data_IF_686405774185
#
_entry.id   IF_686405774185
#
_cell.length_a   1.000
_cell.length_b   1.000
_cell.length_c   1.000
_cell.angle_alpha   90.00
_cell.angle_beta   90.00
_cell.angle_gamma   90.00
#
_symmetry.space_group_name_H-M   'P 1'
#
loop_
_entity.id
_entity.type
_entity.pdbx_description
1 polymer ?
#
# COMPACT_ATOMS: atom_id res chain seq x y z
N UNK A 1 -3.60 -12.96 -11.97
CA UNK A 1 -2.89 -12.77 -11.32
C UNK A 1 -1.50 -13.59 -11.56
N UNK A 2 -0.17 -12.48 -11.29
CA UNK A 2 1.14 -13.26 -11.47
C UNK A 2 2.05 -12.95 -10.36
N UNK A 3 2.47 -14.27 -10.30
CA UNK A 3 3.56 -14.71 -8.72
C UNK A 3 4.70 -14.24 -9.59
N UNK A 4 5.88 -13.70 -8.83
CA UNK A 4 7.17 -13.26 -8.86
C UNK A 4 8.22 -13.46 -7.82
N UNK A 5 8.26 -14.54 -7.66
CA UNK A 5 9.31 -15.13 -7.00
C UNK A 5 10.53 -14.29 -6.28
N UNK A 6 11.11 -13.78 -5.32
CA UNK A 6 12.13 -12.85 -4.99
C UNK A 6 12.64 -14.07 -4.04
N UNK A 7 14.33 -14.25 -3.84
CA UNK A 7 15.20 -14.78 -3.26
C UNK A 7 14.93 -14.30 -1.78
N UNK A 8 14.44 -12.83 -1.36
CA UNK A 8 14.62 -11.93 -0.01
C UNK A 8 14.10 -10.79 -0.43
N UNK A 9 13.81 -10.15 0.91
CA UNK A 9 13.72 -8.92 0.94
C UNK A 9 14.20 -7.86 -0.12
N UNK A 10 15.12 -7.89 -0.37
CA UNK A 10 15.95 -7.05 -1.40
C UNK A 10 15.98 -7.20 -2.48
N UNK A 11 15.73 -8.57 -2.75
CA UNK A 11 15.67 -8.88 -4.21
C UNK A 11 13.83 -8.53 -4.73
N UNK A 12 12.75 -8.96 -3.91
CA UNK A 12 11.43 -8.44 -3.52
C UNK A 12 11.80 -6.70 -4.35
N UNK A 13 12.09 -6.04 -3.48
CA UNK A 13 11.92 -4.46 -3.30
C UNK A 13 12.80 -4.32 -4.31
N UNK A 14 13.58 -4.65 -5.04
CA UNK A 14 14.51 -4.35 -6.55
C UNK A 14 13.78 -4.34 -7.76
N UNK A 15 12.96 -5.43 -7.60
CA UNK A 15 12.01 -5.79 -8.84
C UNK A 15 10.55 -5.56 -8.75
N UNK A 16 10.25 -4.85 -7.44
CA UNK A 16 8.83 -3.89 -6.61
C UNK A 16 9.49 -2.60 -7.81
N UNK A 17 10.42 -2.14 -7.75
CA UNK A 17 10.97 -0.61 -8.02
C UNK A 17 11.30 -0.74 -9.36
N UNK A 18 11.77 -1.96 -10.23
CA UNK A 18 11.53 -2.24 -11.61
C UNK A 18 9.89 -1.75 -12.09
N UNK A 19 9.46 -2.95 -11.63
CA UNK A 19 7.90 -1.83 -12.34
C UNK A 19 7.78 -0.63 -12.03
N UNK A 20 8.02 -0.30 -11.34
CA UNK A 20 7.23 1.00 -10.89
C UNK A 20 7.90 2.21 -11.82
N UNK A 21 9.53 2.15 -12.15
CA UNK A 21 10.60 2.81 -12.38
C UNK A 21 9.79 2.69 -14.07
N UNK A 22 9.84 1.35 -14.47
CA UNK A 22 9.27 1.08 -15.94
C UNK A 22 7.93 2.19 -16.37
N UNK A 23 6.95 1.93 -15.11
CA UNK A 23 5.86 2.92 -15.75
C UNK A 23 5.96 4.54 -15.51
N UNK A 24 6.76 4.90 -14.47
CA UNK A 24 7.51 6.48 -14.69
C UNK A 24 8.23 6.49 -15.93
N UNK A 25 9.18 6.12 -16.21
CA UNK A 25 9.63 6.44 -17.44
C UNK A 25 9.11 5.94 -19.09
N UNK A 26 8.31 5.27 -19.18
CA UNK A 26 7.12 5.10 -20.09
C UNK A 26 6.00 5.84 -20.30
N UNK A 27 5.34 6.26 -18.68
CA UNK A 27 4.47 7.46 -18.86
C UNK A 27 4.71 8.36 -16.92
N UNK A 28 5.79 9.58 -17.58
CA UNK A 28 6.30 10.75 -16.68
C UNK A 28 4.93 11.02 -16.06
N UNK A 29 3.75 11.10 -16.76
CA UNK A 29 2.78 11.47 -15.74
C UNK A 29 1.68 11.19 -15.16
N UNK A 30 2.36 9.75 -14.38
CA UNK A 30 1.97 8.76 -14.08
C UNK A 30 1.01 8.99 -12.52
N UNK A 31 -0.15 8.28 -12.52
CA UNK A 31 -0.63 8.55 -11.54
C UNK A 31 -0.39 7.30 -10.33
N UNK A 32 0.16 7.23 -9.13
CA UNK A 32 0.97 6.02 -8.44
C UNK A 32 0.16 5.92 -7.28
N UNK A 33 -0.48 4.88 -6.98
CA UNK A 33 -0.81 4.68 -5.48
C UNK A 33 0.14 3.86 -4.70
N UNK A 34 0.37 4.49 -3.35
CA UNK A 34 1.54 4.07 -2.45
C UNK A 34 1.06 3.50 -1.23
N UNK A 35 2.03 2.84 -0.48
CA UNK A 35 1.62 2.36 0.70
C UNK A 35 2.83 2.13 1.42
N UNK A 36 2.34 2.39 3.04
CA UNK A 36 3.50 2.60 4.14
C UNK A 36 3.65 1.01 4.90
N UNK A 37 4.30 1.30 6.12
CA UNK A 37 4.98 0.18 6.54
C UNK A 37 5.96 -0.84 6.10
N UNK A 38 6.78 -1.42 6.74
CA UNK A 38 8.00 -1.91 6.11
C UNK A 38 8.10 -2.70 4.92
N UNK A 39 6.91 -3.21 4.31
CA UNK A 39 7.24 -3.32 2.69
C UNK A 39 7.63 -2.64 1.84
N UNK A 40 7.09 -2.23 1.85
CA UNK A 40 7.81 -1.15 0.32
C UNK A 40 9.05 -0.11 0.53
N UNK A 41 9.77 -0.24 1.64
CA UNK A 41 10.53 0.97 2.38
C UNK A 41 11.59 0.68 1.02
N UNK A 42 12.32 -0.88 1.02
CA UNK A 42 13.50 -0.98 0.23
C UNK A 42 13.04 -0.53 -1.73
N UNK A 43 11.34 -0.64 -1.73
CA UNK A 43 11.39 0.02 -3.12
C UNK A 43 11.85 1.22 -3.26
N UNK A 44 11.15 2.00 -2.24
CA UNK A 44 11.18 3.70 -2.43
C UNK A 44 12.95 3.39 -2.04
N UNK A 45 13.79 3.44 -1.63
CA UNK A 45 14.83 3.15 -1.77
C UNK A 45 15.66 2.97 -2.41
N UNK A 46 15.35 2.09 -3.74
CA UNK A 46 15.59 1.64 -4.78
C UNK A 46 15.20 2.75 -6.12
N UNK A 47 14.05 3.13 -5.77
CA UNK A 47 13.82 4.23 -6.60
C UNK A 47 14.52 5.76 -6.32
N UNK A 48 14.79 6.33 -4.96
CA UNK A 48 15.48 7.29 -4.82
C UNK A 48 16.84 7.19 -5.11
N UNK A 49 17.50 6.21 -5.37
CA UNK A 49 18.80 5.68 -6.05
C UNK A 49 18.79 6.01 -7.48
N UNK A 50 17.85 5.70 -8.44
CA UNK A 50 17.90 5.84 -9.17
C UNK A 50 17.33 7.07 -9.79
N UNK A 51 16.54 7.97 -9.42
CA UNK A 51 16.44 9.14 -9.21
C UNK A 51 17.57 10.15 -8.91
N UNK A 52 18.32 9.67 -8.08
CA UNK A 52 19.54 10.18 -7.62
C UNK A 52 20.92 9.96 -8.78
N UNK A 53 20.56 9.16 -9.58
CA UNK A 53 22.02 8.67 -10.91
C UNK A 53 21.06 9.28 -11.94
N UNK A 54 20.04 10.10 -11.98
CA UNK A 54 19.23 11.01 -12.82
C UNK A 54 18.58 9.96 -14.16
N UNK A 55 18.19 8.40 -13.71
CA UNK A 55 17.55 7.57 -14.82
C UNK A 55 16.27 7.74 -14.28
N UNK A 56 15.66 8.66 -13.38
CA UNK A 56 14.06 8.59 -12.78
C UNK A 56 13.93 9.85 -12.72
N UNK A 57 12.75 10.43 -13.35
CA UNK A 57 12.14 11.62 -12.81
C UNK A 57 10.97 11.65 -12.61
N UNK A 58 10.31 12.64 -11.36
CA UNK A 58 9.24 12.08 -10.62
C UNK A 58 8.56 13.33 -10.80
N UNK A 59 9.05 14.74 -11.81
CA UNK A 59 8.35 15.98 -11.64
C UNK A 59 6.56 16.18 -12.05
N UNK A 60 6.49 14.83 -12.66
CA UNK A 60 4.98 15.00 -13.34
C UNK A 60 4.12 14.01 -12.73
N UNK A 61 4.72 13.62 -12.10
CA UNK A 61 4.11 12.00 -11.09
C UNK A 61 2.98 12.45 -9.91
N UNK A 62 1.58 12.15 -10.30
CA UNK A 62 0.35 12.06 -9.23
C UNK A 62 0.61 10.96 -7.89
N UNK A 63 0.86 11.52 -7.00
CA UNK A 63 0.42 10.41 -6.06
C UNK A 63 -0.59 10.09 -5.20
N UNK A 64 -1.35 9.11 -4.55
CA UNK A 64 -2.21 8.64 -3.61
C UNK A 64 -1.92 7.78 -3.04
N UNK A 65 -2.21 8.14 -1.09
CA UNK A 65 -1.73 7.05 -0.31
C UNK A 65 -3.17 6.36 -0.35
N UNK A 66 -2.78 4.95 0.73
CA UNK A 66 -3.84 3.99 0.46
C UNK A 66 -4.35 4.55 1.99
N UNK A 67 -4.42 5.23 3.43
CA UNK A 67 -4.24 5.16 4.33
C UNK A 67 -3.21 6.45 5.10
N UNK A 68 -4.03 6.57 6.30
CA UNK A 68 -3.56 7.15 7.69
C UNK A 68 -4.20 7.33 8.53
N UNK A 69 -3.61 7.60 9.70
CA UNK A 69 -4.28 6.71 11.08
C UNK A 69 -5.02 8.39 11.68
N UNK A 70 -6.03 8.02 12.35
CA UNK A 70 -6.94 8.83 12.88
C UNK A 70 -7.18 9.10 13.80
N UNK A 71 -7.05 10.78 13.48
CA UNK A 71 -6.32 11.31 14.86
C UNK A 71 -5.15 11.84 15.28
N UNK A 72 -4.35 11.28 13.80
CA UNK A 72 -2.73 11.44 14.22
C UNK A 72 -2.58 12.92 13.06
N UNK A 73 -1.60 13.46 13.81
CA UNK A 73 -1.26 14.49 12.82
C UNK A 73 -0.29 14.55 12.04
N UNK A 74 0.39 15.14 11.05
CA UNK A 74 0.99 14.91 10.00
C UNK A 74 2.30 15.11 10.14
N UNK A 75 2.60 15.81 11.20
CA UNK A 75 4.06 15.79 11.78
C UNK A 75 4.41 14.83 13.13
N UNK A 76 3.70 14.07 12.95
CA UNK A 76 4.17 12.84 14.06
C UNK A 76 4.83 11.95 13.66
N UNK A 77 6.06 11.68 13.79
CA UNK A 77 6.79 11.08 13.59
C UNK A 77 6.31 9.39 12.82
N UNK A 78 5.16 9.14 13.45
CA UNK A 78 4.59 8.07 13.33
C UNK A 78 3.48 7.87 12.12
N UNK A 79 2.93 9.18 11.69
CA UNK A 79 2.02 9.58 11.12
C UNK A 79 2.26 8.62 9.43
N UNK A 80 1.55 8.53 8.26
CA UNK A 80 2.03 7.98 6.94
C UNK A 80 2.30 9.11 6.23
N UNK A 81 2.01 10.61 6.82
CA UNK A 81 2.48 11.23 6.16
C UNK A 81 3.84 11.73 6.31
N UNK A 82 4.32 11.59 7.20
CA UNK A 82 5.76 11.45 8.07
C UNK A 82 6.53 10.86 7.26
N UNK A 83 5.89 9.50 7.55
CA UNK A 83 6.74 8.32 7.04
C UNK A 83 6.95 8.54 5.33
N UNK A 84 5.68 8.95 4.57
CA UNK A 84 6.01 9.02 3.10
C UNK A 84 7.18 10.17 3.22
N UNK A 85 7.19 11.25 3.68
CA UNK A 85 8.39 11.97 3.66
C UNK A 85 9.66 11.71 4.14
N UNK A 86 9.52 11.29 4.93
CA UNK A 86 11.20 10.08 5.37
C UNK A 86 11.72 9.28 4.43
N UNK A 87 10.91 8.75 3.84
CA UNK A 87 11.10 7.66 3.57
C UNK A 87 11.03 7.89 1.18
N UNK A 88 10.88 9.02 0.79
CA UNK A 88 10.39 8.79 -0.38
C UNK A 88 10.51 10.42 -0.51
N UNK A 89 9.02 11.32 -0.34
CA UNK A 89 8.84 12.57 -1.06
C UNK A 89 10.23 13.55 -0.92
N UNK A 90 10.97 13.31 0.13
CA UNK A 90 11.79 13.99 0.29
C UNK A 90 13.05 14.05 -0.27
N UNK A 91 13.20 13.00 -1.05
CA UNK A 91 14.18 12.58 -1.85
C UNK A 91 14.32 12.57 -3.24
N UNK A 92 12.79 12.81 -3.72
CA UNK A 92 12.61 12.93 -5.29
C UNK A 92 12.34 14.54 -5.30
N UNK A 93 12.06 14.69 -7.13
CA UNK A 93 11.70 15.92 -7.55
C UNK A 93 9.96 16.02 -7.35
N UNK A 94 8.96 15.08 -6.97
CA UNK A 94 8.22 15.26 -6.92
C UNK A 94 7.27 16.87 -6.39
N UNK A 95 5.92 17.67 -7.16
CA UNK A 95 5.86 18.50 -6.31
C UNK A 95 4.40 17.88 -5.81
N UNK A 96 5.38 19.13 -4.48
CA UNK A 96 3.96 18.61 -3.04
C UNK A 96 2.49 18.63 -3.23
N UNK A 97 2.28 19.79 -4.54
CA UNK A 97 1.00 20.10 -5.34
C UNK A 97 0.29 18.80 -5.75
N UNK A 98 0.96 17.21 -6.23
CA UNK A 98 0.85 16.70 -6.39
C UNK A 98 0.81 15.54 -5.79
N UNK A 99 0.69 15.31 -4.25
CA UNK A 99 1.00 14.59 -3.57
C UNK A 99 -0.33 14.56 -2.52
N UNK A 100 -1.31 13.38 -2.06
CA UNK A 100 -2.30 13.38 -1.95
C UNK A 100 -2.66 11.97 -0.81
N UNK A 101 -2.62 12.61 0.73
CA UNK A 101 -3.37 11.68 1.25
C UNK A 101 -4.39 12.14 2.22
N UNK A 102 -4.73 10.90 2.81
CA UNK A 102 -6.22 11.15 3.83
C UNK A 102 -5.65 11.90 4.66
N UNK A 103 -6.82 12.79 5.20
CA UNK A 103 -6.55 13.79 6.54
C UNK A 103 -6.66 12.97 7.60
N UNK A 104 -5.38 12.40 8.64
CA UNK A 104 -6.17 11.91 9.82
C UNK A 104 -6.60 12.89 10.85
N UNK A 105 -7.09 14.34 10.55
CA UNK A 105 -6.88 14.99 11.67
C UNK A 105 -8.47 15.82 11.11
N UNK A 106 -9.30 15.40 10.68
CA UNK A 106 -10.65 15.59 10.00
C UNK A 106 -11.41 14.49 11.08
N UNK A 107 -12.31 15.13 12.12
CA UNK A 107 -13.45 14.14 12.76
C UNK A 107 -13.88 13.38 12.31
N UNK A 108 -14.79 14.51 11.27
CA UNK A 108 -16.12 13.94 10.89
C UNK A 108 -15.71 12.51 9.73
N UNK A 109 -15.46 11.93 10.01
CA UNK A 109 -15.61 10.63 8.72
C UNK A 109 -16.15 10.53 7.87
N UNK A 110 -17.58 10.65 7.41
CA UNK A 110 -17.83 10.60 6.04
C UNK A 110 -17.38 12.17 5.49
N UNK A 111 -16.80 13.05 5.76
CA UNK A 111 -16.88 14.75 5.26
C UNK A 111 -15.47 14.53 4.99
N UNK A 112 -14.52 13.64 5.68
CA UNK A 112 -13.02 12.81 4.58
C UNK A 112 -13.00 11.86 4.13
N UNK A 113 -13.82 11.00 4.27
CA UNK A 113 -14.22 9.72 3.51
C UNK A 113 -14.78 10.53 1.59
N UNK A 114 -15.57 11.86 1.96
CA UNK A 114 -15.93 12.11 0.64
C UNK A 114 -15.34 12.83 -0.20
N UNK A 115 -13.89 13.91 0.78
CA UNK A 115 -12.98 14.38 0.15
C UNK A 115 -11.84 13.60 -0.36
N UNK A 116 -11.29 12.91 0.46
CA UNK A 116 -10.63 11.86 -0.73
C UNK A 116 -11.28 10.77 -1.77
N UNK A 117 -12.32 10.24 -1.65
CA UNK A 117 -13.02 9.89 -2.77
C UNK A 117 -13.13 10.91 -3.87
N UNK A 118 -13.09 12.16 -3.42
CA UNK A 118 -13.30 13.35 -4.69
C UNK A 118 -12.12 13.62 -5.07
N UNK A 119 -11.25 13.75 -4.02
CA UNK A 119 -9.44 13.74 -4.71
C UNK A 119 -9.34 12.41 -5.66
N UNK A 120 -9.43 10.92 -5.44
CA UNK A 120 -8.80 9.95 -6.26
C UNK A 120 -9.78 10.46 -7.45
N UNK A 121 -11.07 11.00 -7.51
CA UNK A 121 -11.70 11.10 -8.83
C UNK A 121 -10.94 11.93 -9.71
N UNK A 122 -10.29 12.83 -8.93
CA UNK A 122 -9.77 13.93 -9.60
C UNK A 122 -8.68 13.89 -10.31
N UNK A 123 -8.01 12.84 -9.82
CA UNK A 123 -6.64 12.40 -10.15
C UNK A 123 -6.83 11.95 -11.71
N UNK A 124 -7.89 10.59 -11.29
CA UNK A 124 -7.93 9.71 -12.44
C UNK A 124 -7.69 8.26 -12.15
N UNK A 125 -7.96 7.67 -13.05
CA UNK A 125 -6.83 6.06 -12.96
C UNK A 125 -5.36 6.37 -12.31
N UNK A 126 -5.56 5.38 -11.23
CA UNK A 126 -4.81 4.75 -10.88
C UNK A 126 -3.42 3.89 -11.77
N UNK A 127 -2.19 4.41 -12.40
CA UNK A 127 -1.42 3.55 -13.55
C UNK A 127 -0.80 2.22 -12.72
N UNK A 128 -0.55 2.61 -11.43
CA UNK A 128 -0.02 1.28 -10.52
C UNK A 128 -0.59 1.57 -9.23
N UNK A 129 -0.93 0.76 -8.41
CA UNK A 129 -1.07 0.70 -6.99
C UNK A 129 -0.54 -0.27 -6.14
N UNK A 130 0.75 0.50 -4.96
CA UNK A 130 1.34 -0.51 -4.44
C UNK A 130 0.86 -1.07 -3.40
N UNK A 131 0.63 -2.04 -3.37
CA UNK A 131 0.08 -2.69 -1.84
C UNK A 131 1.32 -3.50 -1.33
N UNK A 132 1.20 -3.50 0.24
CA UNK A 132 1.90 -4.03 1.33
C UNK A 132 0.41 -5.22 1.54
N UNK A 133 0.51 -6.47 2.22
CA UNK A 133 -0.43 -7.31 2.64
C UNK A 133 0.00 -7.54 4.17
N UNK A 134 -1.15 -7.49 5.18
CA UNK A 134 -1.36 -7.32 6.62
C UNK A 134 -1.38 -9.19 6.46
N UNK A 135 -1.01 -9.72 7.92
CA UNK A 135 -0.71 -11.07 8.40
C UNK A 135 -2.04 -11.68 8.47
N UNK A 136 -3.39 -11.00 8.72
CA UNK A 136 -4.52 -11.03 8.33
C UNK A 136 -5.14 -11.32 6.89
N UNK A 137 -4.40 -10.70 6.20
CA UNK A 137 -4.80 -10.99 4.32
C UNK A 137 -5.16 -9.34 4.42
N UNK A 138 -5.04 -8.28 4.89
CA UNK A 138 -5.84 -6.98 4.11
C UNK A 138 -5.09 -6.38 3.59
N UNK A 139 -5.24 -5.31 3.38
CA UNK A 139 -5.20 -4.61 1.62
C UNK A 139 -4.98 -3.17 2.13
N UNK A 140 -4.76 -1.91 2.37
CA UNK A 140 -4.64 -0.77 2.83
C UNK A 140 -5.04 -1.27 4.52
N UNK A 141 -5.90 -0.39 4.69
CA UNK A 141 -6.81 -1.01 6.37
C UNK A 141 -7.97 -1.43 6.12
N UNK A 142 -8.63 -2.17 4.69
CA UNK A 142 -9.71 -2.99 4.70
C UNK A 142 -9.30 -4.19 5.58
N UNK A 143 -9.34 -4.19 6.66
CA UNK A 143 -9.48 -5.57 7.38
C UNK A 143 -10.65 -6.85 6.92
N UNK A 144 -10.41 -7.73 7.93
CA UNK A 144 -11.55 -8.65 7.45
C UNK A 144 -12.69 -8.88 8.16
N UNK A 145 -13.80 -8.65 7.15
CA UNK A 145 -15.41 -7.78 7.34
C UNK A 145 -16.22 -9.09 6.95
N UNK A 146 -17.54 -8.65 6.75
CA UNK A 146 -18.57 -9.77 6.26
C UNK A 146 -19.05 -9.01 4.55
N UNK A 147 -18.30 -7.90 4.10
CA UNK A 147 -18.38 -7.46 3.46
C UNK A 147 -16.95 -6.26 2.70
N UNK A 148 -16.84 -6.57 1.55
CA UNK A 148 -15.63 -5.63 1.38
C UNK A 148 -16.12 -4.05 1.07
N UNK A 149 -15.68 -3.02 1.84
CA UNK A 149 -15.77 -1.47 1.73
C UNK A 149 -15.66 -0.90 0.23
N UNK A 150 -16.23 -0.27 -0.51
CA UNK A 150 -16.06 -0.03 -1.74
C UNK A 150 -15.56 1.07 -1.56
N UNK A 151 -15.57 2.05 -1.31
CA UNK A 151 -15.24 3.64 -0.92
C UNK A 151 -14.31 4.29 0.15
N UNK A 152 -13.91 5.30 0.38
CA UNK A 152 -12.55 6.09 1.15
C UNK A 152 -13.98 5.57 2.48
N UNK A 153 -13.33 5.03 3.76
CA UNK A 153 -13.74 4.85 4.72
C UNK A 153 -12.82 4.85 6.21
N UNK A 154 -13.55 5.49 7.33
CA UNK A 154 -12.58 5.06 8.36
C UNK A 154 -12.98 4.11 9.13
N UNK A 155 -11.84 2.89 9.65
CA UNK A 155 -11.88 1.42 9.92
C UNK A 155 -11.52 1.48 11.22
N UNK A 156 -11.89 0.64 12.26
CA UNK A 156 -11.45 0.36 13.73
C UNK A 156 -10.54 -1.12 12.89
N UNK A 157 -8.89 -0.37 13.41
CA UNK A 157 -8.44 -1.61 13.34
C UNK A 157 -8.40 -2.87 14.21
N UNK A 158 -8.12 -4.26 13.82
CA UNK A 158 -7.94 -5.35 14.15
C UNK A 158 -6.77 -5.28 15.47
N UNK A 159 -7.22 -6.12 16.48
CA UNK A 159 -5.98 -6.57 17.42
C UNK A 159 -4.98 -7.21 17.20
N UNK A 160 -4.74 -8.23 15.96
CA UNK A 160 -4.14 -8.18 15.04
C UNK A 160 -3.48 -7.19 14.19
N UNK A 161 -3.96 -6.27 14.00
CA UNK A 161 -3.07 -4.96 13.11
C UNK A 161 -2.09 -4.18 14.42
N UNK A 162 -2.89 -3.97 15.13
CA UNK A 162 -2.73 -3.12 16.54
C UNK A 162 -1.40 -3.75 17.26
N UNK A 163 -1.62 -5.31 17.73
CA UNK A 163 -0.19 -5.51 17.83
C UNK A 163 1.11 -5.83 16.59
N UNK A 164 1.00 -5.91 15.17
CA UNK A 164 1.82 -5.85 13.89
C UNK A 164 2.45 -4.48 14.04
N UNK A 165 1.88 -3.52 14.85
CA UNK A 165 2.40 -2.26 14.37
C UNK A 165 2.46 -1.15 15.68
N UNK A 166 2.40 -1.94 16.80
CA UNK A 166 3.13 -1.30 18.27
C UNK A 166 4.24 -1.38 18.57
N UNK A 167 5.16 -2.10 17.76
CA UNK A 167 6.34 -1.83 17.15
C UNK A 167 7.45 -0.93 16.57
N UNK A 168 6.25 0.29 16.32
CA UNK A 168 6.55 1.64 15.98
C UNK A 168 6.28 2.71 16.90
N UNK A 169 5.59 2.13 17.92
CA UNK A 169 5.13 3.31 19.05
C UNK A 169 5.81 2.74 19.91
N UNK A 170 5.84 3.87 21.32
CA UNK A 170 6.39 3.36 22.85
C UNK A 170 5.90 2.46 23.43
N UNK A 171 4.71 2.46 23.56
CA UNK A 171 3.64 1.68 24.00
C UNK A 171 2.45 1.52 23.40
N UNK A 172 1.51 0.33 23.31
CA UNK A 172 0.87 0.17 22.34
C UNK A 172 -0.23 0.72 22.89
N UNK A 173 -0.48 1.61 24.17
CA UNK A 173 -1.65 2.43 23.88
C UNK A 173 -1.78 3.61 23.09
N UNK A 174 -0.44 3.58 22.42
CA UNK A 174 -0.30 5.05 21.53
C UNK A 174 -0.18 5.06 20.22
N UNK A 175 -1.28 2.99 19.98
CA UNK A 175 -1.04 2.59 18.70
C UNK A 175 -2.40 3.14 18.51
N UNK A 176 -2.80 4.20 17.34
CA UNK A 176 -3.90 4.06 16.94
C UNK A 176 -5.37 2.98 16.76
N UNK A 177 -6.46 3.42 17.31
CA UNK A 177 -7.33 2.49 16.99
C UNK A 177 -7.78 2.25 15.84
N UNK A 178 -7.93 3.23 15.20
CA UNK A 178 -8.85 3.79 13.89
C UNK A 178 -7.68 4.34 12.83
N UNK A 179 -8.09 4.09 11.54
CA UNK A 179 -7.60 4.63 10.25
C UNK A 179 -8.35 5.16 9.19
N UNK A 180 -7.88 6.45 8.37
CA UNK A 180 -8.88 6.27 7.25
C UNK A 180 -8.21 5.87 5.99
N UNK A 181 -9.06 5.01 5.07
CA UNK A 181 -8.59 3.85 4.26
C UNK A 181 -9.24 3.76 3.29
N UNK A 182 -8.42 4.10 2.19
CA UNK A 182 -9.03 4.03 0.49
C UNK A 182 -10.19 2.60 0.55
N UNK A 183 -11.08 2.24 -0.12
CA UNK A 183 -11.99 1.28 -0.18
C UNK A 183 -11.47 0.34 -1.49
N UNK A 184 -11.61 -0.97 -1.34
CA UNK A 184 -11.28 -2.11 -2.19
C UNK A 184 -11.92 -1.20 -3.94
N UNK A 185 -12.84 -0.87 -3.99
CA UNK A 185 -13.45 -0.43 -5.67
C UNK A 185 -12.22 0.27 -5.97
N UNK A 186 -11.23 1.41 -5.42
CA UNK A 186 -10.15 2.43 -5.86
C UNK A 186 -9.16 1.12 -6.40
N UNK A 187 -9.03 0.71 -5.19
CA UNK A 187 -7.86 -0.50 -5.35
C UNK A 187 -8.00 -1.56 -7.01
N UNK A 188 -8.99 -1.68 -6.57
CA UNK A 188 -9.81 -2.75 -7.38
C UNK A 188 -9.70 -2.04 -8.96
N UNK A 189 -10.05 -0.74 -9.56
CA UNK A 189 -10.22 -0.10 -10.39
C UNK A 189 -8.33 0.68 -11.13
N UNK A 190 -7.57 0.49 -10.18
CA UNK A 190 -6.05 1.24 -10.95
C UNK A 190 -5.99 0.20 -12.07
N UNK A 191 -5.24 0.48 -12.65
CA UNK A 191 -4.57 -0.26 -13.99
C UNK A 191 -3.76 -1.64 -13.84
N UNK A 192 -3.10 -1.16 -12.43
CA UNK A 192 -2.57 -2.34 -12.46
C UNK A 192 -1.91 -2.46 -10.57
N UNK A 193 -1.70 -3.54 -9.80
CA UNK A 193 -2.25 -3.86 -8.72
C UNK A 193 -0.30 -4.50 -8.43
N UNK A 194 0.30 -3.96 -7.73
CA UNK A 194 1.71 -4.53 -7.44
C UNK A 194 1.58 -4.59 -6.08
N UNK A 195 1.63 -5.83 -5.73
CA UNK A 195 1.75 -6.68 -4.07
C UNK A 195 3.38 -6.67 -3.86
N UNK A 196 3.56 -6.29 -2.50
CA UNK A 196 5.04 -6.62 -2.27
C UNK A 196 4.85 -7.44 -0.81
N UNK A 197 5.58 -8.60 -0.70
CA UNK A 197 5.48 -9.52 1.01
C UNK A 197 6.83 -10.02 0.78
N UNK A 198 7.11 -9.90 2.12
CA UNK A 198 8.47 -10.51 2.69
C UNK A 198 8.28 -10.95 4.54
N UNK A 199 8.33 -12.47 4.26
CA UNK A 199 8.99 -12.94 5.50
C UNK A 199 7.72 -14.25 5.91
N UNK A 200 8.05 -15.18 6.99
CA UNK A 200 6.83 -16.27 7.17
C UNK A 200 6.01 -15.80 7.24
N UNK A 201 5.91 -14.39 8.37
CA UNK A 201 4.49 -14.01 8.54
C UNK A 201 3.15 -13.80 7.92
N UNK A 202 4.34 -13.41 6.66
CA UNK A 202 2.73 -13.03 4.77
C UNK A 202 2.87 -14.29 4.47
N UNK A 203 3.15 -15.54 5.05
CA UNK A 203 3.00 -16.82 4.14
C UNK A 203 1.49 -17.28 4.27
N UNK A 204 0.68 -17.10 5.41
CA UNK A 204 -1.11 -17.46 5.17
C UNK A 204 -1.56 -16.51 4.35
N UNK A 205 -1.10 -15.29 4.70
CA UNK A 205 -1.99 -14.14 3.97
C UNK A 205 -1.96 -14.25 2.60
N UNK A 206 -0.41 -14.37 2.33
CA UNK A 206 -0.38 -14.89 0.72
C UNK A 206 -0.99 -15.73 -0.03
N UNK A 207 -1.05 -17.19 0.79
CA UNK A 207 -1.53 -18.25 0.24
C UNK A 207 -3.06 -18.24 0.38
N UNK A 208 -3.51 -17.57 1.34
CA UNK A 208 -5.29 -17.56 1.36
C UNK A 208 -5.33 -16.59 0.23
N UNK A 209 -5.03 -15.40 -0.15
CA UNK A 209 -5.32 -14.09 -0.86
C UNK A 209 -4.86 -14.36 -2.51
N UNK A 210 -3.48 -15.33 -2.60
CA UNK A 210 -3.65 -15.73 -3.96
C UNK A 210 -4.37 -17.56 -4.68
N UNK A 211 -4.26 -18.13 -3.77
CA UNK A 211 -5.07 -19.72 -3.82
C UNK A 211 -6.79 -19.73 -3.08
N UNK A 212 -6.79 -18.72 -1.94
CA UNK A 212 -7.97 -19.10 -0.68
C UNK A 212 -8.91 -19.22 -1.87
N UNK A 213 -10.60 -19.19 -0.99
CA UNK A 213 -12.11 -18.42 -1.81
C UNK A 213 -11.57 -16.74 -1.90
N UNK A 214 -12.49 -16.30 -2.61
CA UNK A 214 -12.43 -14.67 -3.07
C UNK A 214 -13.60 -14.74 -1.51
N UNK A 215 -12.88 -13.80 -0.84
CA UNK A 215 -14.02 -13.04 0.06
C UNK A 215 -13.60 -12.35 1.10
N UNK A 216 -14.37 -11.60 1.76
CA UNK A 216 -13.93 -9.95 2.53
C UNK A 216 -13.63 -10.54 4.03
N UNK A 217 -13.34 -12.26 4.12
CA UNK A 217 -12.56 -12.26 5.14
C UNK A 217 -11.24 -12.65 5.13
N UNK A 218 -10.31 -12.32 3.73
CA UNK A 218 -9.37 -12.50 3.76
C UNK A 218 -9.78 -11.36 1.99
N UNK A 219 -9.40 -9.83 3.01
CA UNK A 219 -9.68 -9.32 1.82
C UNK A 219 -8.36 -8.91 0.57
N UNK A 220 -7.49 -9.08 0.71
CA UNK A 220 -6.40 -9.52 -0.48
C UNK A 220 -6.82 -10.51 -1.24
N UNK A 221 -7.96 -11.49 -0.94
CA UNK A 221 -8.42 -12.56 -1.78
C UNK A 221 -9.05 -12.22 -3.22
N UNK A 222 -9.99 -10.56 -2.79
CA UNK A 222 -10.25 -9.78 -4.17
C UNK A 222 -9.38 -9.72 -5.35
N UNK A 223 -8.07 -9.63 -5.31
CA UNK A 223 -7.10 -9.44 -5.90
C UNK A 223 -7.12 -10.21 -7.42
N UNK A 224 -7.55 -11.53 -7.16
CA UNK A 224 -7.93 -12.65 -7.93
C UNK A 224 -8.77 -12.42 -8.87
N UNK A 225 -9.47 -11.40 -8.59
CA UNK A 225 -10.30 -10.77 -9.83
C UNK A 225 -9.87 -9.83 -10.71
N UNK A 226 -8.49 -8.96 -9.91
CA UNK A 226 -8.24 -8.27 -10.86
C UNK A 226 -7.77 -8.50 -11.78
N UNK A 227 -7.78 -7.60 -13.45
CA UNK A 227 -7.51 -7.82 -14.40
C UNK A 227 -5.63 -8.20 -14.71
N UNK A 228 -4.51 -7.29 -13.87
CA UNK A 228 -3.45 -7.23 -13.99
C UNK A 228 -2.82 -6.66 -12.33
N UNK A 229 -2.98 -8.07 -11.92
CA UNK A 229 -2.82 -8.17 -10.23
C UNK A 229 -0.98 -8.75 -10.49
N UNK A 230 -0.28 -7.88 -10.20
CA UNK A 230 1.07 -9.03 -9.40
C UNK A 230 1.60 -8.99 -8.57
N UNK A 231 1.69 -10.35 -7.62
CA UNK A 231 2.33 -10.19 -6.69
C UNK A 231 3.92 -10.82 -6.43
N UNK A 232 4.88 -9.98 -5.85
CA UNK A 232 5.96 -10.18 -6.03
C UNK A 232 6.56 -10.74 -4.23
N UNK A 233 6.85 -12.01 -3.71
CA UNK A 233 6.95 -12.42 -2.37
C UNK A 233 7.86 -13.26 -2.63
N UNK A 234 8.92 -12.80 -1.68
CA UNK A 234 10.12 -13.98 -1.16
C UNK A 234 9.43 -15.44 -0.75
N UNK A 235 10.76 -16.13 -1.09
CA UNK A 235 10.56 -17.60 -0.57
C UNK A 235 10.12 -18.16 0.82
N UNK A 236 10.13 -16.88 1.96
CA UNK A 236 9.80 -16.64 2.82
C UNK A 236 8.22 -17.03 2.75
N UNK A 237 7.74 -15.63 2.63
CA UNK A 237 6.30 -15.60 2.22
C UNK A 237 5.42 -16.44 1.25
N UNK A 238 5.82 -16.95 0.32
CA UNK A 238 5.79 -18.22 -0.62
C UNK A 238 6.14 -19.57 0.24
N UNK A 239 6.22 -19.78 1.33
CA UNK A 239 6.60 -21.34 2.01
C UNK A 239 5.17 -21.80 1.86
N UNK A 240 4.21 -21.36 2.64
CA UNK A 240 3.02 -22.19 2.42
C UNK A 240 2.36 -22.75 0.99
N UNK A 241 2.95 -22.08 -0.19
CA UNK A 241 2.39 -22.22 -2.01
C UNK A 241 3.33 -22.76 -2.33
N UNK A 242 3.44 -23.69 -2.24
CA UNK A 242 4.14 -24.79 -2.77
C UNK A 242 3.78 -26.21 -3.60
N UNK A 243 2.14 -25.98 -3.37
CA UNK A 243 2.13 -27.01 -3.99
C UNK A 243 0.86 -26.22 -5.29
N UNK A 244 1.05 -25.14 -5.49
CA UNK A 244 0.37 -24.15 -6.70
C UNK A 244 1.58 -23.39 -7.15
N UNK A 245 2.78 -23.50 -7.19
CA UNK A 245 3.85 -22.62 -8.04
C UNK A 245 4.98 -23.43 -8.49
#
# INVERSE_FOLDING_TARGET
MRIIRAKDYKDMSRKAANIISAQVILKPDSVLGLATGSSPIGTYEQLVKWYEKGDLDFADVTTVNLDEYYGMKPENDQSYHYFMHDHFFDHVNIDPSRINLPNGMEPDEKKESARYDAVLRSVGDVDIQLLGIGRNGHIGFNEPDDCFAKGTHCVELTESTIEANKRFFASEDEVPRRAYSMGIHTIMTAKKVLVVASGEDKAWAIRESCFGPVTPKVPGSILQLHNDAIVIADEAALSLCGDFL
#
